data_IF_625295234250
#
_entry.id   IF_625295234250
#
_cell.length_a   1.000
_cell.length_b   1.000
_cell.length_c   1.000
_cell.angle_alpha   90.00
_cell.angle_beta   90.00
_cell.angle_gamma   90.00
#
_symmetry.space_group_name_H-M   'P 1'
#
loop_
_entity.id
_entity.type
_entity.pdbx_description
1 polymer ?
#
# COMPACT_ATOMS: atom_id res chain seq x y z
N UNK A 1 -0.57 14.23 29.59
CA UNK A 1 0.24 15.31 29.26
C UNK A 1 -0.42 15.01 27.00
N UNK A 2 -0.02 16.07 26.47
CA UNK A 2 -1.26 15.89 25.02
C UNK A 2 0.05 14.62 24.38
N UNK A 3 0.87 15.52 24.19
CA UNK A 3 1.69 14.13 23.52
C UNK A 3 3.39 13.89 23.70
N UNK A 4 3.39 12.52 24.15
CA UNK A 4 4.77 11.77 25.14
C UNK A 4 5.76 12.29 24.12
N UNK A 5 5.40 12.49 22.57
CA UNK A 5 6.89 12.09 22.05
C UNK A 5 7.91 13.84 22.08
N UNK A 6 7.79 14.57 23.08
CA UNK A 6 7.91 15.91 23.56
C UNK A 6 9.34 15.26 24.18
N UNK A 7 8.50 15.11 25.69
CA UNK A 7 9.77 14.31 26.27
C UNK A 7 10.64 12.98 25.99
N UNK A 8 10.02 11.97 25.14
CA UNK A 8 11.01 11.08 24.24
C UNK A 8 12.22 11.89 23.43
N UNK A 9 12.04 12.55 22.98
CA UNK A 9 12.72 13.54 22.15
C UNK A 9 14.08 14.27 22.80
N UNK A 10 13.23 15.11 24.08
CA UNK A 10 14.41 15.51 25.05
C UNK A 10 15.41 14.10 26.06
N UNK A 11 14.96 13.27 25.86
CA UNK A 11 15.44 12.06 26.95
C UNK A 11 16.56 12.01 25.46
N UNK A 12 16.35 11.45 24.51
CA UNK A 12 17.13 10.98 22.96
C UNK A 12 17.81 11.79 22.68
N UNK A 13 17.83 13.29 23.26
CA UNK A 13 18.96 13.95 22.78
C UNK A 13 19.97 14.00 23.56
N UNK A 14 19.29 14.23 25.13
CA UNK A 14 20.63 13.74 26.34
C UNK A 14 20.91 12.74 26.24
N UNK A 15 20.79 11.58 25.67
CA UNK A 15 21.34 10.11 25.37
C UNK A 15 22.33 10.55 24.02
N UNK A 16 22.02 11.12 22.74
CA UNK A 16 23.21 11.71 22.32
C UNK A 16 23.93 12.33 22.71
N UNK A 17 23.89 13.37 23.60
CA UNK A 17 24.93 14.50 23.87
C UNK A 17 25.82 13.73 24.50
N UNK A 18 24.88 12.55 25.32
CA UNK A 18 26.14 11.90 26.48
C UNK A 18 27.40 11.22 25.66
N UNK A 19 26.98 11.03 24.18
CA UNK A 19 28.21 10.48 24.01
C UNK A 19 29.14 10.44 23.10
N UNK A 20 30.64 10.16 23.04
CA UNK A 20 31.82 10.49 22.73
C UNK A 20 31.82 11.38 21.59
N UNK A 21 31.30 11.34 20.30
CA UNK A 21 31.78 12.03 19.25
C UNK A 21 31.20 13.21 19.83
N UNK A 22 32.09 14.12 19.35
CA UNK A 22 31.53 15.98 19.33
C UNK A 22 30.37 16.03 17.99
N UNK A 23 29.28 16.84 18.21
CA UNK A 23 28.25 17.14 17.62
C UNK A 23 27.31 18.35 18.36
N UNK A 24 26.77 19.04 17.11
CA UNK A 24 25.48 20.09 17.71
C UNK A 24 24.79 19.24 18.09
N UNK A 25 23.61 19.23 18.50
CA UNK A 25 22.64 18.74 19.04
C UNK A 25 20.90 19.94 19.28
N UNK A 26 20.15 19.60 18.27
CA UNK A 26 18.96 20.44 18.25
C UNK A 26 17.59 19.50 18.56
N UNK A 27 16.64 19.97 19.29
CA UNK A 27 15.32 19.48 19.42
C UNK A 27 14.24 20.49 19.18
N UNK A 28 14.08 19.97 17.96
CA UNK A 28 12.72 20.12 17.24
C UNK A 28 11.57 19.93 16.82
N UNK A 29 10.15 20.83 17.00
CA UNK A 29 9.01 19.70 17.01
C UNK A 29 7.95 20.29 17.35
N UNK A 30 6.38 19.62 16.53
CA UNK A 30 5.33 20.08 17.47
C UNK A 30 4.13 19.37 17.11
N UNK A 31 3.31 18.73 18.57
CA UNK A 31 1.97 17.60 18.07
C UNK A 31 3.12 16.64 18.41
N UNK A 32 2.71 15.56 17.27
CA UNK A 32 3.20 14.22 17.35
C UNK A 32 4.59 14.18 16.38
N UNK A 33 5.08 15.17 16.03
CA UNK A 33 6.39 15.52 14.98
C UNK A 33 7.73 15.78 15.76
N UNK A 34 8.20 15.25 16.45
CA UNK A 34 9.09 15.66 17.14
C UNK A 34 10.92 14.85 17.03
N UNK A 35 11.81 15.42 16.68
CA UNK A 35 13.00 15.45 16.01
C UNK A 35 14.03 15.68 17.00
N UNK A 36 15.29 14.51 16.60
CA UNK A 36 16.43 15.32 17.03
C UNK A 36 17.15 15.20 16.05
N UNK A 37 17.97 16.07 15.64
CA UNK A 37 19.00 16.77 14.82
C UNK A 37 20.69 16.44 15.46
N UNK A 38 21.32 15.76 14.80
CA UNK A 38 22.96 15.75 15.19
C UNK A 38 23.24 15.96 14.00
N UNK A 39 24.87 17.00 14.14
CA UNK A 39 25.52 17.63 13.31
C UNK A 39 26.88 17.33 13.48
N UNK A 40 27.60 17.41 12.81
CA UNK A 40 29.35 17.55 12.78
C UNK A 40 29.80 17.46 11.59
N UNK A 41 30.60 18.70 11.09
CA UNK A 41 31.05 19.25 10.08
C UNK A 41 29.95 18.68 8.74
N UNK A 42 30.59 17.92 7.90
CA UNK A 42 28.90 17.95 7.06
C UNK A 42 28.37 16.80 7.53
N UNK A 43 28.83 16.11 7.97
CA UNK A 43 27.36 15.08 8.49
C UNK A 43 26.23 15.25 9.31
N UNK A 44 25.84 14.60 9.02
CA UNK A 44 24.04 15.32 9.78
C UNK A 44 22.95 13.71 10.16
N UNK A 45 22.29 13.86 10.95
CA UNK A 45 20.95 12.63 11.53
C UNK A 45 20.38 13.54 12.16
N UNK A 46 19.04 13.14 11.28
CA UNK A 46 17.72 13.58 11.74
C UNK A 46 16.71 12.52 12.66
N UNK A 47 16.52 12.20 13.86
CA UNK A 47 15.91 11.13 14.47
C UNK A 47 14.67 12.18 15.02
N UNK A 48 13.28 10.97 14.05
CA UNK A 48 12.03 11.15 14.82
C UNK A 48 11.76 9.80 15.90
N UNK A 49 10.97 10.68 16.77
CA UNK A 49 11.02 9.90 18.19
C UNK A 49 9.44 10.06 17.91
N UNK A 50 8.75 8.55 18.15
CA UNK A 50 7.27 8.63 18.03
C UNK A 50 7.10 7.10 19.19
N UNK A 51 5.96 7.46 19.85
CA UNK A 51 5.19 6.30 20.35
C UNK A 51 4.27 5.68 20.08
N UNK A 52 4.27 5.48 19.09
CA UNK A 52 2.77 4.68 18.65
C UNK A 52 2.55 3.00 18.79
N UNK A 53 3.09 2.57 19.56
CA UNK A 53 3.38 1.09 19.69
C UNK A 53 2.23 1.14 21.25
N UNK A 54 1.72 -0.53 21.32
CA UNK A 54 0.58 -0.38 22.56
C UNK A 54 1.15 -0.63 23.92
N UNK A 55 1.14 0.22 24.84
CA UNK A 55 2.34 0.27 26.06
C UNK A 55 2.71 1.84 25.94
N UNK A 56 3.14 2.63 25.20
CA UNK A 56 3.67 3.60 24.82
C UNK A 56 5.21 3.57 24.59
N UNK A 57 5.88 2.17 24.68
CA UNK A 57 7.51 2.02 23.98
C UNK A 57 7.84 3.29 23.20
N UNK A 58 9.26 4.05 23.19
CA UNK A 58 9.69 4.67 22.05
C UNK A 58 10.15 4.40 20.67
N UNK A 59 9.99 4.81 19.77
CA UNK A 59 10.71 4.38 18.94
C UNK A 59 11.39 5.24 17.51
N UNK A 60 12.44 5.06 17.37
CA UNK A 60 13.61 5.75 16.73
C UNK A 60 13.94 5.76 15.28
N UNK A 61 13.07 6.91 14.74
CA UNK A 61 13.57 6.35 13.12
C UNK A 61 14.97 7.19 12.83
N UNK A 62 15.84 6.91 12.43
CA UNK A 62 17.31 7.87 11.93
C UNK A 62 17.35 7.99 10.53
N UNK A 63 17.49 8.97 10.33
CA UNK A 63 18.36 9.38 8.67
C UNK A 63 19.34 9.80 8.81
N UNK A 64 20.57 8.94 7.97
CA UNK A 64 21.71 9.55 8.06
C UNK A 64 22.20 10.35 6.97
N UNK A 65 22.82 11.18 7.03
CA UNK A 65 22.93 11.93 5.95
C UNK A 65 24.58 12.63 5.81
N UNK A 66 25.16 12.68 4.38
CA UNK A 66 26.58 13.03 4.69
C UNK A 66 26.49 14.41 3.62
N UNK A 67 27.69 14.89 3.43
CA UNK A 67 27.76 16.38 3.19
C UNK A 67 26.56 16.83 1.47
N UNK A 68 25.74 18.33 2.21
CA UNK A 68 24.56 18.31 1.01
C UNK A 68 23.68 17.76 1.12
N UNK A 69 23.17 16.90 2.67
CA UNK A 69 22.19 16.36 2.60
C UNK A 69 21.80 15.44 1.93
N UNK A 70 23.12 14.80 1.12
CA UNK A 70 22.89 13.24 0.36
C UNK A 70 22.37 12.55 1.49
N UNK A 71 21.29 11.59 1.51
CA UNK A 71 20.95 10.35 1.91
C UNK A 71 21.48 9.07 2.24
N UNK A 72 22.44 8.87 2.92
CA UNK A 72 22.90 7.55 3.37
C UNK A 72 21.99 6.24 3.30
N UNK A 73 21.06 6.99 4.48
CA UNK A 73 21.03 5.41 4.55
C UNK A 73 19.58 5.81 5.91
N UNK A 74 18.63 4.49 5.95
CA UNK A 74 17.86 4.87 7.34
C UNK A 74 18.41 3.71 8.44
N UNK A 75 17.70 3.46 9.71
CA UNK A 75 17.85 2.65 10.90
C UNK A 75 16.34 3.29 11.45
N UNK A 76 15.82 1.59 11.98
CA UNK A 76 14.80 2.35 13.07
C UNK A 76 15.11 1.14 14.34
N UNK A 77 14.35 1.67 15.55
CA UNK A 77 15.02 0.81 16.35
C UNK A 77 14.05 1.08 17.81
N UNK A 78 14.02 0.31 18.60
CA UNK A 78 12.82 0.86 19.54
C UNK A 78 14.24 0.81 20.87
N UNK A 79 15.42 0.89 21.11
CA UNK A 79 16.52 1.56 21.65
C UNK A 79 17.00 2.30 21.68
N UNK A 80 16.61 3.34 22.85
CA UNK A 80 17.05 4.73 22.94
C UNK A 80 18.94 4.85 22.62
N UNK A 81 19.27 3.63 23.11
CA UNK A 81 20.85 3.28 23.69
C UNK A 81 21.32 3.17 22.17
N UNK A 82 20.36 1.91 21.54
CA UNK A 82 21.16 1.69 19.85
C UNK A 82 20.74 2.98 19.05
N UNK A 83 20.04 3.52 18.72
CA UNK A 83 19.93 4.71 18.08
C UNK A 83 20.78 5.78 18.22
N UNK A 84 21.54 6.35 19.82
CA UNK A 84 22.12 7.35 20.07
C UNK A 84 23.43 6.60 19.66
N UNK A 85 23.63 5.22 19.67
CA UNK A 85 25.34 4.64 19.62
C UNK A 85 25.24 4.75 18.12
N UNK A 86 24.21 4.98 17.20
CA UNK A 86 24.24 4.91 15.80
C UNK A 86 24.97 6.09 15.05
N UNK A 87 24.12 7.17 16.05
CA UNK A 87 24.16 8.78 15.59
C UNK A 87 25.52 8.74 16.46
N UNK A 88 26.00 8.28 17.49
CA UNK A 88 27.69 8.13 17.62
C UNK A 88 28.58 8.31 16.74
N UNK A 89 28.42 6.57 16.28
CA UNK A 89 28.84 6.09 15.14
C UNK A 89 29.18 7.00 13.75
N UNK A 90 28.19 7.53 13.58
CA UNK A 90 28.25 8.79 12.31
C UNK A 90 28.81 9.42 12.41
N UNK A 91 28.81 10.11 13.20
CA UNK A 91 28.93 11.72 14.01
C UNK A 91 30.87 11.68 14.20
N UNK A 92 31.03 10.39 14.45
CA UNK A 92 32.53 10.32 14.83
C UNK A 92 33.50 9.61 13.59
N UNK A 93 33.03 9.61 12.43
CA UNK A 93 33.40 9.70 10.85
C UNK A 93 33.46 7.60 10.71
N UNK A 94 32.68 7.03 11.52
CA UNK A 94 32.36 5.93 10.57
C UNK A 94 32.00 5.80 9.63
N UNK A 95 32.77 4.78 8.28
CA UNK A 95 32.29 4.57 6.92
C UNK A 95 30.70 3.99 7.11
N UNK A 96 29.98 3.66 6.28
CA UNK A 96 28.55 3.47 6.09
C UNK A 96 28.85 1.68 6.06
N UNK A 97 29.59 1.50 5.10
CA UNK A 97 29.74 0.37 5.72
C UNK A 97 30.26 -0.69 6.87
N UNK A 98 30.74 0.54 8.03
CA UNK A 98 30.93 -0.10 8.78
C UNK A 98 29.79 -0.25 10.03
N UNK A 99 28.85 0.79 9.54
CA UNK A 99 27.86 1.56 10.42
C UNK A 99 27.00 0.45 9.92
N UNK A 100 26.70 -0.48 9.00
CA UNK A 100 25.85 -1.58 8.45
C UNK A 100 26.14 -2.93 9.08
N UNK A 101 27.51 -3.04 9.20
CA UNK A 101 27.96 -4.15 9.70
C UNK A 101 27.86 -4.02 11.52
N UNK A 102 28.16 -3.05 11.90
CA UNK A 102 28.03 -2.76 14.00
C UNK A 102 26.61 -2.29 14.05
N UNK A 103 25.40 -1.84 13.01
CA UNK A 103 24.66 -1.65 14.03
C UNK A 103 23.25 -2.46 12.96
N UNK A 104 22.99 -3.21 13.81
CA UNK A 104 21.49 -4.20 12.76
C UNK A 104 20.40 -4.01 12.42
N UNK A 105 20.01 -2.48 13.14
CA UNK A 105 19.04 -1.68 12.68
C UNK A 105 18.73 -0.93 11.77
N UNK A 106 20.13 -0.80 11.46
CA UNK A 106 20.35 -0.06 10.05
C UNK A 106 20.02 -0.96 8.70
N UNK A 107 19.08 0.03 8.03
CA UNK A 107 18.98 -0.54 6.82
C UNK A 107 18.06 -2.16 7.05
N UNK A 108 17.81 -2.20 8.18
CA UNK A 108 16.82 -3.78 8.49
C UNK A 108 16.53 -3.91 7.16
N UNK A 109 15.23 -3.79 7.06
CA UNK A 109 14.57 -4.29 6.48
C UNK A 109 14.47 -4.09 4.79
N UNK A 110 15.93 -3.55 4.34
CA UNK A 110 16.62 -3.79 2.84
C UNK A 110 16.84 -4.84 2.83
N UNK A 111 17.83 -4.76 4.54
CA UNK A 111 18.85 -6.25 4.21
C UNK A 111 17.94 -7.84 4.45
N UNK A 112 16.53 -7.52 4.92
CA UNK A 112 15.92 -8.67 5.09
C UNK A 112 15.39 -9.28 3.64
N UNK A 113 14.76 -7.92 3.51
CA UNK A 113 13.89 -7.92 1.65
C UNK A 113 14.94 -8.67 0.63
N UNK A 114 16.37 -7.86 1.07
CA UNK A 114 17.27 -8.35 -0.19
C UNK A 114 17.84 -9.82 0.61
N UNK A 115 17.81 -10.54 1.92
CA UNK A 115 18.60 -11.91 1.98
C UNK A 115 16.98 -12.78 1.46
N UNK A 116 15.78 -12.03 1.54
CA UNK A 116 14.97 -12.84 0.96
C UNK A 116 14.91 -13.70 -0.44
N UNK A 117 15.30 -12.52 -0.72
CA UNK A 117 15.44 -12.52 -2.56
C UNK A 117 16.37 -13.32 -2.96
N UNK A 118 17.51 -13.45 -2.19
CA UNK A 118 18.91 -14.32 -2.42
C UNK A 118 18.36 -15.67 -2.10
N UNK A 119 17.77 -15.56 -1.07
CA UNK A 119 17.40 -16.76 -0.39
C UNK A 119 16.01 -17.86 -1.96
N UNK A 120 15.07 -16.88 -2.97
CA UNK A 120 14.45 -17.38 -3.92
C UNK A 120 15.34 -17.55 -4.47
N UNK A 121 16.95 -16.94 -5.30
CA UNK A 121 17.74 -17.04 -6.04
C UNK A 121 18.51 -18.65 -5.87
N UNK A 122 18.78 -18.80 -4.58
CA UNK A 122 19.52 -19.74 -4.07
C UNK A 122 18.26 -21.14 -4.72
N UNK A 123 17.31 -21.26 -3.79
CA UNK A 123 16.85 -22.54 -3.83
C UNK A 123 15.97 -22.80 -5.13
N UNK A 124 15.92 -21.81 -6.17
CA UNK A 124 15.14 -21.78 -7.64
C UNK A 124 16.12 -20.59 -8.83
N UNK A 125 17.73 -21.64 -8.65
CA UNK A 125 18.25 -20.69 -9.72
C UNK A 125 18.12 -20.10 -11.29
N UNK A 126 16.87 -21.35 -11.66
CA UNK A 126 16.53 -21.01 -12.79
C UNK A 126 15.53 -20.15 -12.92
N UNK A 127 15.22 -19.02 -11.94
CA UNK A 127 14.29 -17.73 -12.27
C UNK A 127 15.65 -16.84 -12.34
N UNK A 128 16.73 -16.60 -12.00
CA UNK A 128 17.73 -15.74 -12.00
C UNK A 128 17.84 -15.19 -13.04
N UNK A 129 17.55 -15.62 -14.48
CA UNK A 129 17.66 -15.28 -15.48
C UNK A 129 16.09 -15.20 -16.03
N UNK A 130 15.22 -15.77 -15.60
CA UNK A 130 13.61 -15.99 -15.95
C UNK A 130 12.87 -14.30 -15.18
N UNK A 131 13.14 -13.63 -14.22
CA UNK A 131 12.25 -13.15 -13.48
C UNK A 131 13.01 -11.71 -13.15
N UNK A 132 12.31 -10.58 -13.38
CA UNK A 132 12.70 -9.24 -12.78
C UNK A 132 12.49 -9.06 -11.45
N UNK A 133 13.78 -9.02 -10.22
CA UNK A 133 13.54 -8.96 -8.91
C UNK A 133 14.17 -7.34 -8.74
N UNK A 134 13.49 -6.45 -8.37
CA UNK A 134 13.58 -5.08 -7.89
C UNK A 134 12.96 -4.72 -6.62
N UNK A 135 14.22 -3.78 -5.64
CA UNK A 135 14.09 -3.36 -4.57
C UNK A 135 13.70 -2.51 -4.31
N UNK A 136 12.56 -1.83 -4.35
CA UNK A 136 12.41 -0.36 -4.11
C UNK A 136 11.73 0.19 -2.86
N UNK A 137 12.39 1.29 -2.70
CA UNK A 137 12.33 2.45 -1.14
C UNK A 137 11.06 3.08 -1.54
N UNK A 138 9.70 2.81 -1.41
CA UNK A 138 8.85 3.64 -0.88
C UNK A 138 8.69 5.07 -0.14
N UNK A 139 9.14 5.05 0.84
CA UNK A 139 9.21 6.38 1.97
C UNK A 139 10.24 5.82 3.42
N UNK A 140 11.03 6.88 3.33
CA UNK A 140 11.63 6.25 4.58
C UNK A 140 12.04 5.15 4.57
N UNK A 141 12.09 4.28 6.02
CA UNK A 141 12.47 2.92 6.02
C UNK A 141 11.73 1.77 5.21
N UNK A 142 10.93 1.74 4.56
CA UNK A 142 9.88 1.31 4.01
C UNK A 142 10.24 1.24 2.84
N UNK A 143 10.27 -0.73 2.50
CA UNK A 143 10.95 -1.16 1.14
C UNK A 143 9.76 -2.36 0.48
N UNK A 144 9.37 -1.98 -0.97
CA UNK A 144 8.79 -3.06 -1.27
C UNK A 144 9.99 -3.79 -2.34
N UNK A 145 10.10 -5.28 -2.13
CA UNK A 145 10.38 -6.48 -2.98
C UNK A 145 9.51 -6.88 -4.02
N UNK A 146 9.72 -6.73 -5.39
CA UNK A 146 8.84 -7.12 -6.41
C UNK A 146 9.97 -8.04 -7.73
N UNK A 147 9.08 -9.32 -7.52
CA UNK A 147 9.68 -10.49 -8.44
C UNK A 147 8.79 -10.22 -9.05
N UNK A 148 8.96 -10.47 -10.79
CA UNK A 148 7.79 -10.27 -11.61
C UNK A 148 8.32 -11.08 -13.39
N UNK A 149 7.28 -11.70 -13.60
CA UNK A 149 7.67 -12.55 -14.82
C UNK A 149 6.02 -12.01 -16.05
N UNK A 150 6.58 -10.79 -16.72
CA UNK A 150 5.19 -10.25 -17.58
C UNK A 150 4.29 -9.99 -16.65
N UNK A 151 2.64 -10.57 -17.02
CA UNK A 151 1.98 -10.02 -15.76
C UNK A 151 2.08 -10.54 -14.43
N UNK A 152 2.50 -11.87 -14.11
CA UNK A 152 2.56 -11.80 -12.77
C UNK A 152 3.96 -12.01 -11.59
N UNK A 153 3.21 -11.06 -10.38
CA UNK A 153 4.65 -10.83 -9.88
C UNK A 153 4.00 -11.40 -8.32
N UNK A 154 5.02 -11.73 -7.66
CA UNK A 154 4.66 -11.16 -6.33
C UNK A 154 5.57 -10.23 -5.47
N UNK A 155 4.82 -9.28 -4.95
CA UNK A 155 5.12 -8.15 -4.02
C UNK A 155 5.71 -8.74 -2.52
N UNK A 156 6.62 -8.29 -1.94
CA UNK A 156 6.86 -8.28 -0.42
C UNK A 156 7.24 -7.23 -0.23
N UNK A 157 6.42 -6.73 1.11
CA UNK A 157 6.19 -5.66 2.29
C UNK A 157 7.07 -5.91 3.75
N UNK A 158 7.57 -5.45 3.93
CA UNK A 158 8.22 -5.04 5.44
C UNK A 158 7.73 -3.75 6.77
N UNK A 159 6.74 -3.91 6.87
CA UNK A 159 6.12 -2.87 7.39
C UNK A 159 7.09 -2.82 8.91
N UNK A 160 7.60 -3.80 9.50
CA UNK A 160 8.43 -3.35 10.41
C UNK A 160 7.77 -3.64 12.07
N UNK A 161 6.37 -3.76 12.14
CA UNK A 161 5.40 -4.37 13.09
C UNK A 161 5.17 -5.48 13.35
N UNK A 162 5.59 -6.71 11.58
CA UNK A 162 5.36 -7.86 12.16
C UNK A 162 6.87 -8.75 12.29
N UNK A 163 6.50 -9.84 12.87
CA UNK A 163 7.98 -10.34 12.49
C UNK A 163 8.23 -11.11 11.12
N UNK A 164 7.35 -11.18 10.29
CA UNK A 164 7.84 -11.47 9.12
C UNK A 164 7.09 -10.38 7.97
N UNK A 165 7.79 -10.37 6.99
CA UNK A 165 7.31 -9.80 6.04
C UNK A 165 5.99 -10.26 5.37
N UNK A 166 5.25 -9.13 4.49
CA UNK A 166 3.92 -9.76 4.30
C UNK A 166 3.55 -9.93 2.11
N UNK A 167 3.82 -10.62 2.23
CA UNK A 167 3.35 -10.96 0.26
C UNK A 167 2.02 -10.69 0.07
N UNK A 168 2.52 -9.94 -1.24
CA UNK A 168 1.11 -10.15 -2.35
C UNK A 168 1.27 -10.96 -3.62
N UNK A 169 0.51 -12.12 -4.45
CA UNK A 169 0.72 -12.74 -5.08
C UNK A 169 -0.51 -11.97 -6.27
N UNK A 170 0.11 -11.51 -7.37
CA UNK A 170 -0.63 -10.76 -8.16
C UNK A 170 -0.38 -10.70 -9.99
N UNK A 171 -1.50 -10.67 -10.24
CA UNK A 171 -1.81 -10.90 -11.29
C UNK A 171 -1.95 -9.62 -12.54
N UNK A 172 -1.30 -9.04 -13.54
CA UNK A 172 -1.57 -8.04 -13.63
C UNK A 172 -1.74 -6.60 -12.69
N UNK A 173 -0.89 -6.57 -11.98
CA UNK A 173 -1.33 -5.91 -10.99
C UNK A 173 -2.49 -6.25 -9.74
N UNK A 174 -3.31 -6.97 -9.98
CA UNK A 174 -4.42 -7.73 -9.43
C UNK A 174 -3.81 -8.55 -8.18
N UNK A 175 -4.06 -8.41 -6.94
CA UNK A 175 -4.16 -9.10 -5.73
C UNK A 175 -4.99 -10.24 -6.02
N UNK A 176 -4.66 -11.86 -5.94
CA UNK A 176 -4.90 -12.68 -6.21
C UNK A 176 -4.57 -13.44 -4.90
N UNK A 177 -3.52 -13.43 -3.97
CA UNK A 177 -3.59 -13.67 -2.66
C UNK A 177 -3.08 -13.24 -1.97
N UNK A 178 -2.94 -13.14 -0.88
CA UNK A 178 -2.24 -12.44 0.56
C UNK A 178 -1.59 -13.97 1.19
N UNK A 179 -0.22 -13.61 1.71
CA UNK A 179 0.23 -14.52 3.17
C UNK A 179 1.31 -13.83 3.83
N UNK A 180 1.74 -14.45 5.26
CA UNK A 180 3.04 -14.07 5.69
C UNK A 180 4.29 -14.79 5.03
N UNK A 181 5.11 -13.92 4.92
CA UNK A 181 6.22 -14.78 4.32
C UNK A 181 6.88 -16.09 5.32
N UNK A 182 6.95 -17.69 4.79
CA UNK A 182 7.80 -18.30 5.91
C UNK A 182 9.25 -19.01 4.84
N UNK A 183 10.16 -17.99 5.13
CA UNK A 183 11.28 -18.79 4.58
C UNK A 183 11.46 -19.70 3.75
N UNK A 184 11.62 -21.10 4.50
CA UNK A 184 11.60 -22.10 3.89
C UNK A 184 10.63 -22.82 2.77
N UNK A 185 9.33 -22.08 2.33
CA UNK A 185 8.28 -22.32 1.79
C UNK A 185 8.24 -21.37 0.47
N UNK A 186 8.77 -20.15 0.48
CA UNK A 186 7.93 -18.94 0.17
C UNK A 186 9.00 -19.08 -1.51
N UNK A 187 10.03 -19.36 -1.62
CA UNK A 187 10.73 -20.39 -3.29
C UNK A 187 9.71 -20.49 -3.67
N UNK A 188 9.47 -21.81 -3.18
CA UNK A 188 8.77 -22.86 -4.43
C UNK A 188 7.39 -22.42 -4.28
N UNK A 189 6.89 -21.28 -3.76
CA UNK A 189 5.32 -20.44 -4.05
C UNK A 189 5.75 -19.44 -5.25
N UNK A 190 6.56 -18.95 -5.45
CA UNK A 190 7.13 -17.77 -6.14
C UNK A 190 7.94 -18.68 -7.67
N UNK A 191 8.06 -19.95 -7.77
CA UNK A 191 8.29 -20.73 -8.47
C UNK A 191 7.24 -20.98 -9.25
N UNK A 192 6.41 -21.78 -8.61
CA UNK A 192 4.69 -22.26 -8.86
C UNK A 192 4.52 -20.99 -9.58
N UNK A 193 4.29 -19.70 -9.00
CA UNK A 193 3.65 -18.48 -9.72
C UNK A 193 3.96 -17.82 -10.70
N UNK A 194 5.32 -17.59 -10.92
CA UNK A 194 6.18 -17.49 -11.66
C UNK A 194 6.38 -17.67 -13.21
N UNK A 195 7.16 -18.97 -12.66
CA UNK A 195 7.57 -19.88 -13.70
C UNK A 195 6.99 -20.80 -14.10
N UNK A 196 6.10 -21.96 -13.53
CA UNK A 196 5.14 -22.60 -13.44
C UNK A 196 3.64 -22.57 -14.25
N UNK A 197 3.45 -21.40 -14.25
CA UNK A 197 2.19 -20.61 -14.46
C UNK A 197 1.05 -21.14 -13.57
N UNK A 198 1.10 -21.59 -12.03
CA UNK A 198 0.35 -22.17 -11.48
C UNK A 198 -0.87 -21.28 -11.24
N UNK A 199 -2.44 -21.85 -10.87
CA UNK A 199 -3.44 -21.19 -10.72
C UNK A 199 -3.16 -20.64 -9.05
N UNK A 200 -3.83 -19.86 -8.90
CA UNK A 200 -4.00 -19.25 -7.20
C UNK A 200 -3.96 -20.12 -6.39
N UNK A 201 -5.69 -21.23 -6.82
CA UNK A 201 -5.80 -22.08 -5.43
C UNK A 201 -4.83 -23.36 -5.83
N UNK A 202 -3.93 -23.68 -6.64
CA UNK A 202 -2.73 -24.76 -6.50
C UNK A 202 -1.62 -23.98 -5.67
N UNK A 203 -1.32 -22.52 -5.45
CA UNK A 203 -0.32 -22.24 -4.71
C UNK A 203 -0.41 -23.19 -3.29
N UNK A 204 1.18 -23.62 -2.86
CA UNK A 204 0.63 -24.02 -1.09
C UNK A 204 1.90 -23.06 -0.92
N UNK A 205 1.30 -23.05 0.37
CA UNK A 205 2.02 -21.89 1.47
C UNK A 205 1.43 -21.31 2.89
N UNK A 206 1.62 -21.62 3.92
CA UNK A 206 1.01 -21.45 5.26
C UNK A 206 0.62 -20.41 5.62
N UNK A 207 -0.84 -20.06 5.98
CA UNK A 207 -1.64 -18.79 5.67
C UNK A 207 -1.60 -18.05 4.79
N UNK A 208 -1.59 -18.77 3.30
CA UNK A 208 -1.76 -18.30 2.10
C UNK A 208 -3.36 -18.03 2.17
N UNK A 209 -3.83 -16.84 1.68
CA UNK A 209 -5.16 -16.62 2.00
C UNK A 209 -5.60 -16.34 0.18
N UNK A 210 -6.36 -17.01 0.24
CA UNK A 210 -7.24 -16.27 -1.61
C UNK A 210 -7.90 -15.38 -1.40
N UNK A 211 -7.89 -14.62 -2.36
CA UNK A 211 -8.90 -12.66 -2.76
C UNK A 211 -10.10 -13.55 -3.07
N UNK A 212 -10.79 -12.89 -2.93
CA UNK A 212 -11.98 -13.31 -3.67
C UNK A 212 -11.67 -13.08 -5.32
N UNK A 213 -11.31 -12.26 -6.05
CA UNK A 213 -10.83 -12.31 -7.32
C UNK A 213 -10.69 -13.44 -7.90
N UNK A 214 -9.32 -14.40 -7.72
CA UNK A 214 -8.89 -15.73 -7.82
C UNK A 214 -9.48 -16.25 -8.55
N UNK A 215 -10.52 -16.58 -7.83
CA UNK A 215 -11.96 -17.89 -8.71
C UNK A 215 -11.93 -17.22 -10.00
N UNK A 216 -12.20 -16.10 -10.46
CA UNK A 216 -12.55 -15.66 -11.47
C UNK A 216 -11.32 -15.63 -12.76
N UNK A 217 -10.18 -15.27 -12.04
CA UNK A 217 -9.24 -15.34 -12.87
C UNK A 217 -8.76 -17.45 -13.22
N UNK A 218 -9.00 -17.87 -11.81
CA UNK A 218 -9.00 -19.36 -12.48
C UNK A 218 -10.33 -20.11 -13.41
N UNK A 219 -11.03 -19.19 -13.67
CA UNK A 219 -12.14 -19.60 -14.49
C UNK A 219 -11.73 -18.60 -16.01
N UNK A 220 -10.85 -18.41 -16.15
CA UNK A 220 -10.45 -17.18 -17.31
C UNK A 220 -11.30 -16.37 -17.12
N UNK A 221 -11.49 -15.28 -16.98
CA UNK A 221 -12.42 -14.36 -16.57
C UNK A 221 -11.95 -13.08 -15.43
N UNK A 222 -10.99 -12.48 -15.52
CA UNK A 222 -10.08 -11.60 -14.09
C UNK A 222 -11.01 -10.75 -14.64
N UNK A 223 -10.98 -9.66 -15.64
CA UNK A 223 -11.27 -8.47 -14.96
C UNK A 223 -13.00 -8.29 -14.81
N UNK A 224 -13.69 -9.70 -15.40
CA UNK A 224 -15.35 -9.64 -14.84
C UNK A 224 -15.01 -9.77 -13.35
N UNK A 225 -14.23 -10.59 -12.64
CA UNK A 225 -14.01 -10.76 -11.44
C UNK A 225 -13.62 -9.17 -10.76
N UNK A 226 -12.65 -8.77 -11.32
CA UNK A 226 -12.57 -7.29 -10.50
C UNK A 226 -13.60 -6.39 -11.04
N UNK A 227 -14.45 -6.23 -11.79
CA UNK A 227 -15.44 -5.82 -11.38
C UNK A 227 -16.59 -6.40 -9.96
N UNK A 228 -16.82 -7.39 -10.45
CA UNK A 228 -17.81 -8.25 -9.49
C UNK A 228 -17.72 -8.05 -8.01
N UNK A 229 -16.24 -8.07 -7.83
CA UNK A 229 -15.67 -8.04 -6.43
C UNK A 229 -15.36 -6.44 -6.01
N UNK A 230 -15.58 -5.36 -7.08
CA UNK A 230 -15.34 -3.75 -6.61
C UNK A 230 -17.07 -3.13 -6.51
N UNK A 231 -17.92 -4.18 -6.77
CA UNK A 231 -19.79 -4.02 -6.44
C UNK A 231 -19.18 -4.48 -4.95
N UNK A 232 -19.10 -5.58 -4.69
CA UNK A 232 -18.85 -6.23 -3.41
C UNK A 232 -18.42 -5.38 -2.21
N UNK A 233 -17.69 -4.44 -2.75
CA UNK A 233 -16.78 -3.53 -1.85
C UNK A 233 -17.69 -2.28 -1.58
N UNK A 234 -18.62 -1.58 -2.44
CA UNK A 234 -19.50 -0.54 -3.01
C UNK A 234 -20.46 -1.20 -1.54
N UNK A 235 -21.27 -2.01 -2.22
CA UNK A 235 -22.06 -2.52 -1.00
C UNK A 235 -22.24 -2.22 0.30
N UNK A 236 -20.47 -3.10 0.37
CA UNK A 236 -20.56 -3.06 2.22
C UNK A 236 -19.93 -1.37 2.70
N UNK A 237 -19.73 -0.71 2.15
CA UNK A 237 -19.36 1.06 1.94
C UNK A 237 -21.11 1.68 2.44
N UNK A 238 -22.11 1.32 1.82
CA UNK A 238 -23.09 1.65 1.85
C UNK A 238 -24.40 1.09 2.85
N UNK A 239 -23.66 -0.22 3.36
CA UNK A 239 -24.60 -0.72 4.48
C UNK A 239 -23.68 -0.09 5.75
N UNK A 240 -22.58 0.75 5.80
CA UNK A 240 -22.40 1.67 6.61
C UNK A 240 -23.60 2.85 7.29
N UNK A 241 -24.09 2.61 8.26
CA UNK A 241 -25.34 4.13 8.88
C UNK A 241 -24.90 5.34 8.86
N UNK A 242 -23.56 5.65 7.98
CA UNK A 242 -23.06 7.04 8.12
C UNK A 242 -23.30 8.08 6.94
N UNK A 243 -24.92 7.90 6.44
CA UNK A 243 -25.19 8.10 4.95
C UNK A 243 -26.73 8.01 5.24
N UNK A 244 -27.03 9.10 5.11
CA UNK A 244 -28.94 9.04 4.95
C UNK A 244 -29.50 8.31 4.24
N UNK A 245 -28.68 8.07 3.50
CA UNK A 245 -29.29 7.82 1.61
C UNK A 245 -28.57 5.95 1.28
N UNK A 246 -28.05 5.72 2.77
CA UNK A 246 -27.72 3.96 2.56
C UNK A 246 -28.89 2.97 1.70
N UNK A 247 -30.04 3.20 2.43
CA UNK A 247 -31.06 2.50 1.36
C UNK A 247 -31.84 2.17 -0.12
N UNK A 248 -31.46 3.60 -0.05
CA UNK A 248 -32.16 3.90 -1.58
C UNK A 248 -30.62 3.37 -2.75
N UNK A 249 -29.44 3.61 -2.22
CA UNK A 249 -28.23 3.24 -2.42
C UNK A 249 -27.92 1.64 -3.21
N UNK A 250 -28.01 1.05 -2.20
CA UNK A 250 -27.95 -0.45 -2.05
C UNK A 250 -29.32 -0.91 -2.25
N UNK A 251 -30.83 -0.55 -2.93
CA UNK A 251 -31.72 -0.72 -3.82
C UNK A 251 -31.48 -0.46 -5.10
N UNK A 252 -30.91 0.84 -5.30
CA UNK A 252 -30.19 0.83 -6.64
C UNK A 252 -29.38 -0.14 -7.10
N UNK A 253 -27.97 -0.37 -6.44
CA UNK A 253 -27.20 -1.29 -6.72
C UNK A 253 -27.80 -2.84 -6.80
N UNK A 254 -28.47 -3.14 -6.07
CA UNK A 254 -29.55 -4.44 -6.23
C UNK A 254 -30.11 -4.56 -7.51
N UNK A 255 -30.73 -3.30 -8.06
CA UNK A 255 -31.46 -3.16 -9.25
C UNK A 255 -30.14 -3.73 -10.53
N UNK A 256 -29.32 -2.70 -10.77
CA UNK A 256 -28.21 -2.70 -11.39
C UNK A 256 -27.74 -4.17 -11.32
N UNK A 257 -26.84 -4.78 -10.40
CA UNK A 257 -26.76 -6.33 -10.53
C UNK A 257 -27.76 -7.32 -11.09
N UNK A 258 -28.92 -6.70 -11.04
CA UNK A 258 -30.24 -7.82 -11.33
C UNK A 258 -30.10 -7.38 -12.93
N UNK A 259 -29.63 -6.80 -13.18
CA UNK A 259 -29.49 -6.23 -15.19
C UNK A 259 -28.19 -6.40 -15.44
N UNK A 260 -26.82 -7.23 -14.98
CA UNK A 260 -25.80 -7.53 -15.04
C UNK A 260 -24.76 -6.71 -14.91
N UNK A 261 -25.41 -5.53 -14.51
CA UNK A 261 -23.85 -4.27 -15.21
C UNK A 261 -22.40 -4.52 -13.99
N UNK A 262 -22.87 -5.61 -12.99
CA UNK A 262 -21.03 -5.74 -12.29
C UNK A 262 -20.63 -6.90 -12.80
N UNK A 263 -21.16 -7.32 -14.02
CA UNK A 263 -20.19 -8.35 -15.04
C UNK A 263 -19.05 -7.19 -15.87
N UNK A 264 -20.01 -6.08 -16.21
CA UNK A 264 -19.33 -5.25 -17.01
C UNK A 264 -18.86 -3.93 -16.52
N UNK A 265 -19.37 -3.13 -15.91
CA UNK A 265 -18.82 -1.96 -15.39
C UNK A 265 -17.92 -2.12 -13.74
N UNK A 266 -17.30 -1.34 -13.76
CA UNK A 266 -16.40 -1.27 -12.16
C UNK A 266 -17.45 -0.56 -11.33
N UNK A 267 -17.47 -0.53 -10.42
CA UNK A 267 -18.27 0.14 -8.70
C UNK A 267 -17.10 0.77 -8.47
N UNK A 268 -17.20 1.92 -7.85
CA UNK A 268 -16.34 3.19 -7.41
C UNK A 268 -16.99 4.19 -6.77
N UNK A 269 -16.38 4.98 -5.77
CA UNK A 269 -16.67 5.90 -4.91
C UNK A 269 -15.76 7.28 -5.05
N UNK A 270 -16.40 8.40 -4.85
CA UNK A 270 -15.73 9.37 -4.38
C UNK A 270 -16.40 9.81 -3.49
N UNK A 271 -16.10 10.36 -2.16
CA UNK A 271 -17.06 10.47 -0.66
C UNK A 271 -18.04 9.52 -0.89
N UNK A 272 -19.15 10.26 -0.70
CA UNK A 272 -20.53 9.76 -0.89
C UNK A 272 -21.12 8.95 -2.08
N UNK A 273 -20.56 9.87 -3.52
CA UNK A 273 -21.14 9.28 -4.75
C UNK A 273 -20.73 8.31 -5.18
N UNK A 274 -21.71 7.31 -5.47
CA UNK A 274 -21.27 6.00 -6.78
C UNK A 274 -21.14 6.39 -7.71
N UNK A 275 -20.18 5.79 -7.78
CA UNK A 275 -19.21 5.37 -9.74
C UNK A 275 -19.51 4.26 -10.18
N UNK A 276 -19.96 4.64 -11.65
CA UNK A 276 -19.57 3.24 -12.52
C UNK A 276 -18.52 3.77 -13.78
N UNK A 277 -17.76 2.71 -14.24
CA UNK A 277 -17.37 3.23 -15.23
C UNK A 277 -16.63 2.03 -16.04
N UNK A 278 -15.77 2.49 -17.20
CA UNK A 278 -15.24 0.88 -17.50
C UNK A 278 -13.79 1.24 -17.35
N UNK A 279 -13.42 2.08 -16.32
CA UNK A 279 -11.60 1.77 -15.75
C UNK A 279 -11.61 0.64 -15.18
N UNK A 280 -10.54 -0.34 -15.22
CA UNK A 280 -10.25 -1.52 -14.62
C UNK A 280 -9.83 -1.24 -13.51
N UNK A 281 -9.03 -0.18 -13.37
CA UNK A 281 -8.39 0.15 -12.08
C UNK A 281 -8.47 1.86 -11.19
N UNK A 282 -8.50 1.80 -9.90
CA UNK A 282 -8.78 2.85 -9.05
C UNK A 282 -8.47 4.18 -9.71
N UNK A 283 -9.15 5.32 -9.48
CA UNK A 283 -8.71 6.86 -10.06
C UNK A 283 -8.98 6.61 -11.65
N UNK A 284 -10.02 7.64 -12.10
CA UNK A 284 -10.68 8.21 -12.98
C UNK A 284 -9.00 9.23 -13.80
N UNK A 285 -8.91 8.87 -14.85
CA UNK A 285 -8.04 9.79 -16.14
C UNK A 285 -9.39 11.06 -16.04
N UNK A 286 -8.42 12.22 -16.58
CA UNK A 286 -9.02 13.14 -16.50
C UNK A 286 -9.76 13.18 -18.01
N UNK A 287 -11.19 13.14 -18.55
CA UNK A 287 -12.09 12.87 -19.60
C UNK A 287 -12.77 11.73 -19.61
N UNK A 288 -12.13 10.92 -18.51
CA UNK A 288 -12.69 9.30 -19.16
C UNK A 288 -14.01 9.10 -19.05
N UNK A 289 -15.05 8.28 -19.57
CA UNK A 289 -16.18 8.15 -19.49
C UNK A 289 -16.36 7.49 -17.62
N UNK A 290 -17.69 8.33 -17.55
CA UNK A 290 -18.53 7.41 -16.12
C UNK A 290 -19.52 8.10 -15.79
N UNK A 291 -20.20 7.07 -15.14
CA UNK A 291 -21.41 7.80 -14.31
C UNK A 291 -21.37 8.11 -13.14
N UNK A 292 -21.73 8.95 -12.43
CA UNK A 292 -21.67 9.26 -11.31
C UNK A 292 -23.22 9.35 -10.44
N UNK A 293 -23.55 9.15 -8.94
CA UNK A 293 -25.08 8.84 -8.65
C UNK A 293 -24.44 9.29 -7.48
N UNK A 294 -25.43 11.16 -6.63
CA UNK A 294 -24.98 11.80 -5.71
C UNK A 294 -26.34 11.60 -5.12
N UNK A 295 -26.90 10.71 -4.22
CA UNK A 295 -28.23 10.33 -3.35
C UNK A 295 -28.05 11.48 -2.68
N UNK A 296 -29.71 12.06 -2.96
CA UNK A 296 -29.58 13.22 -1.60
C UNK A 296 -30.84 12.80 -1.62
N UNK A 297 -31.68 13.62 -0.13
CA UNK A 297 -32.64 13.41 0.55
C UNK A 297 -33.76 13.17 -0.37
N UNK A 298 -34.34 13.92 -1.07
CA UNK A 298 -35.54 13.89 -2.30
C UNK A 298 -35.28 13.18 -3.55
N UNK A 299 -34.14 13.05 -3.96
CA UNK A 299 -33.94 11.83 -4.78
C UNK A 299 -32.49 11.74 -5.36
N UNK A 300 -31.82 10.94 -6.13
CA UNK A 300 -30.51 10.08 -6.44
C UNK A 300 -30.60 11.32 -7.45
N UNK A 301 -29.05 11.72 -7.77
CA UNK A 301 -28.68 12.74 -8.89
C UNK A 301 -27.86 11.81 -9.90
N UNK A 302 -28.14 12.04 -11.10
CA UNK A 302 -26.94 11.49 -12.23
C UNK A 302 -26.03 12.30 -12.76
N UNK A 303 -25.13 12.05 -12.77
CA UNK A 303 -24.02 12.65 -13.56
C UNK A 303 -23.24 11.98 -14.51
N UNK A 304 -23.39 12.52 -15.57
CA UNK A 304 -22.36 11.73 -17.12
C UNK A 304 -21.28 12.78 -17.29
N UNK A 305 -20.70 12.06 -17.47
CA UNK A 305 -19.08 12.54 -17.61
C UNK A 305 -18.26 11.50 -19.07
N UNK A 306 -17.68 12.20 -19.62
CA UNK A 306 -16.80 11.74 -20.80
C UNK A 306 -17.57 10.52 -21.85
N UNK A 307 -18.64 11.17 -22.06
CA UNK A 307 -19.98 10.07 -23.35
C UNK A 307 -19.94 11.50 -24.55
N UNK A 308 -19.61 12.32 -24.30
CA UNK A 308 -19.62 13.31 -25.46
C UNK A 308 -19.70 14.96 -24.99
N UNK A 309 -19.52 15.91 -26.42
CA UNK A 309 -19.63 17.10 -25.86
C UNK A 309 -20.31 17.97 -24.54
N UNK A 310 -20.70 17.66 -23.87
CA UNK A 310 -21.40 17.26 -22.69
C UNK A 310 -21.43 17.18 -21.33
N UNK A 311 -21.28 17.43 -20.44
CA UNK A 311 -22.09 16.71 -18.80
C UNK A 311 -23.20 17.10 -19.00
N UNK A 312 -23.86 15.78 -19.46
CA UNK A 312 -25.37 15.40 -18.89
C UNK A 312 -25.56 15.01 -17.86
N UNK A 313 -26.85 15.44 -17.21
CA UNK A 313 -27.00 15.22 -16.01
C UNK A 313 -28.66 15.16 -15.56
N UNK A 314 -28.96 14.51 -15.40
CA UNK A 314 -30.91 14.08 -14.66
C UNK A 314 -30.96 13.76 -13.28
N UNK A 315 -32.19 13.78 -12.84
CA UNK A 315 -33.10 13.48 -11.46
C UNK A 315 -33.21 11.47 -11.64
N UNK A 316 -33.19 11.18 -10.77
CA UNK A 316 -33.92 9.44 -10.73
C UNK A 316 -34.89 9.97 -9.82
N UNK A 317 -36.34 10.41 -10.23
CA UNK A 317 -37.72 10.33 -9.51
C UNK A 317 -38.06 9.03 -9.23
N UNK A 318 -37.60 8.27 -8.45
CA UNK A 318 -37.59 7.15 -7.86
C UNK A 318 -36.69 5.90 -8.69
N UNK A 319 -36.76 4.55 -7.86
CA UNK A 319 -35.83 3.17 -8.03
C UNK A 319 -37.47 2.69 -9.43
N UNK A 320 -38.50 3.01 -9.90
CA UNK A 320 -38.97 2.93 -10.50
C UNK A 320 -38.70 3.28 -11.93
N UNK A 321 -37.83 4.03 -11.81
CA UNK A 321 -37.89 5.16 -13.06
C UNK A 321 -36.17 4.49 -13.41
N UNK A 322 -35.71 3.84 -13.17
CA UNK A 322 -34.35 3.42 -13.27
C UNK A 322 -33.72 3.37 -15.22
N UNK A 323 -34.75 2.90 -15.60
CA UNK A 323 -34.79 3.30 -17.30
C UNK A 323 -34.09 4.49 -18.24
N UNK A 324 -34.22 5.56 -17.96
CA UNK A 324 -33.05 6.41 -18.45
C UNK A 324 -31.42 6.61 -17.86
N UNK A 325 -31.14 5.84 -16.82
CA UNK A 325 -30.20 5.12 -16.46
C UNK A 325 -29.23 4.12 -17.16
N UNK A 326 -29.98 2.57 -16.76
CA UNK A 326 -29.93 1.87 -17.87
C UNK A 326 -29.61 2.03 -19.42
N UNK A 327 -29.93 2.98 -19.73
CA UNK A 327 -29.67 3.26 -21.01
C UNK A 327 -28.32 4.03 -21.42
N UNK A 328 -28.05 4.83 -20.52
CA UNK A 328 -26.92 5.74 -19.98
C UNK A 328 -25.58 4.75 -19.90
N UNK A 329 -26.08 3.76 -19.24
CA UNK A 329 -25.00 2.68 -18.62
C UNK A 329 -24.83 1.58 -19.84
N UNK A 330 -25.70 1.34 -20.67
CA UNK A 330 -25.50 0.53 -21.76
C UNK A 330 -24.32 1.44 -23.34
N UNK A 331 -24.67 2.73 -23.07
CA UNK A 331 -23.78 2.88 -23.77
C UNK A 331 -22.42 3.38 -23.23
N UNK A 332 -22.48 3.16 -22.07
CA UNK A 332 -21.35 2.80 -21.37
C UNK A 332 -20.24 2.05 -21.41
N UNK A 333 -21.23 0.35 -21.48
CA UNK A 333 -21.22 -0.83 -21.41
C UNK A 333 -20.13 -1.08 -22.96
N UNK A 334 -20.50 0.08 -23.75
CA UNK A 334 -19.78 -0.12 -25.29
C UNK A 334 -18.64 0.44 -25.59
N UNK A 335 -18.10 1.14 -24.62
CA UNK A 335 -16.76 1.83 -23.97
C UNK A 335 -15.84 0.57 -24.17
N UNK A 336 -14.30 0.69 -24.74
CA UNK A 336 -12.90 -0.19 -24.16
C UNK A 336 -12.85 -0.40 -23.15
N UNK A 337 -12.48 -1.16 -22.20
CA UNK A 337 -11.67 -1.05 -21.05
C UNK A 337 -10.72 -0.47 -20.40
N UNK A 338 -10.13 0.84 -19.97
CA UNK A 338 -9.27 1.19 -19.55
C UNK A 338 -8.22 0.94 -18.89
#
# INVERSE_FOLDING_TARGET
MKYPEAPIARAFAEAVRSTPAPKDVVVEGAGVHWNVIASHGERRSLTSCFSTHPGGTPEYLTKFMDAGDVLCGWGRTRSSTEAAGGVDAWMGGMSWDKLLARFPFIERRQRQLQALLDAVFEAEPDLRGAVDGALCRTMCDLFVLTISAGARSVETRFYGKNEQPDATVKWDGTPMAQLRVSPPHFPALVRAWLEEDALPGALVHPGLELLPVATYYEQGRPIEGEFIVSWDKIEKFYERPRFGCSQDALDLIAALRQRGFDHTLRAGQSMATFILSRSRRHGLRPGQASVSIVFHPDAPRVRVKGMGDDVSGFTLEGLDRIEPLVDVLRVLEQRDID
#
